data_IF_309316442795
#
_entry.id   IF_309316442795
#
_cell.length_a   1.000
_cell.length_b   1.000
_cell.length_c   1.000
_cell.angle_alpha   90.00
_cell.angle_beta   90.00
_cell.angle_gamma   90.00
#
_symmetry.space_group_name_H-M   'P 1'
#
loop_
_entity.id
_entity.type
_entity.pdbx_description
1 polymer ?
#
# COMPACT_ATOMS: atom_id res chain seq x y z
N UNK A 1 -8.18 -17.13 1.86
CA UNK A 1 -6.98 -16.44 2.03
C UNK A 1 -5.91 -16.85 2.54
N UNK A 2 -4.85 -17.49 1.47
CA UNK A 2 -4.15 -17.56 2.17
C UNK A 2 -2.98 -17.32 2.85
N UNK A 3 -2.60 -17.24 4.25
CA UNK A 3 -2.12 -16.40 5.05
C UNK A 3 -0.75 -16.03 4.79
N UNK A 4 -0.12 -15.10 4.76
CA UNK A 4 1.29 -14.89 5.13
C UNK A 4 2.16 -14.81 6.02
N UNK A 5 2.29 -16.29 6.27
CA UNK A 5 3.01 -17.05 7.63
C UNK A 5 4.31 -16.11 7.78
N UNK A 6 4.89 -16.05 7.21
CA UNK A 6 6.41 -15.05 7.48
C UNK A 6 6.07 -13.57 7.90
N UNK A 7 5.18 -12.81 7.39
CA UNK A 7 4.31 -11.62 8.62
C UNK A 7 4.04 -11.97 9.53
N UNK A 8 3.01 -12.99 9.89
CA UNK A 8 2.50 -13.46 10.70
C UNK A 8 3.55 -13.47 12.30
N UNK A 9 4.17 -14.50 11.42
CA UNK A 9 5.75 -14.91 12.33
C UNK A 9 6.63 -13.57 13.26
N UNK A 10 6.81 -13.19 12.15
CA UNK A 10 7.55 -11.60 12.47
C UNK A 10 6.70 -10.34 13.67
N UNK A 11 5.75 -10.59 12.89
CA UNK A 11 4.35 -9.67 13.84
C UNK A 11 4.25 -10.10 15.32
N UNK A 12 4.50 -11.67 15.47
CA UNK A 12 4.37 -12.23 16.87
C UNK A 12 5.94 -12.59 17.70
N UNK A 13 6.92 -12.41 16.94
CA UNK A 13 8.16 -12.10 17.70
C UNK A 13 8.48 -10.56 17.80
N UNK A 14 8.08 -9.33 17.01
CA UNK A 14 8.64 -8.17 17.13
C UNK A 14 7.40 -7.29 17.06
N UNK A 15 6.17 -7.68 17.01
CA UNK A 15 5.37 -6.89 17.10
C UNK A 15 5.09 -6.59 18.48
N UNK A 16 3.67 -5.44 19.11
CA UNK A 16 3.72 -5.12 20.03
C UNK A 16 1.96 -4.60 20.06
N UNK A 17 1.43 -4.93 20.34
CA UNK A 17 0.05 -5.04 20.80
C UNK A 17 -0.29 -3.86 21.57
N UNK A 18 -0.82 -2.77 21.13
CA UNK A 18 -1.23 -1.30 22.17
C UNK A 18 -3.14 -1.32 22.36
N UNK A 19 -3.46 -2.16 23.17
CA UNK A 19 -4.65 -2.69 23.27
C UNK A 19 -5.40 -3.38 22.31
N UNK A 20 -6.47 -3.33 21.88
CA UNK A 20 -7.53 -4.19 21.06
C UNK A 20 -7.07 -3.58 19.06
N UNK A 21 -7.22 -2.99 18.95
CA UNK A 21 -7.22 -2.07 18.08
C UNK A 21 -5.97 -1.66 17.19
N UNK A 22 -4.52 -1.49 18.00
CA UNK A 22 -3.52 -0.79 17.42
C UNK A 22 -2.39 -1.91 17.49
N UNK A 23 -1.58 -2.23 16.47
CA UNK A 23 -0.18 -2.77 16.56
C UNK A 23 1.14 -2.09 15.63
N UNK A 24 1.63 -2.63 16.75
CA UNK A 24 3.29 -1.28 16.94
C UNK A 24 4.21 -2.23 15.83
N UNK A 25 4.75 -2.19 15.12
CA UNK A 25 5.62 -2.75 14.13
C UNK A 25 6.57 -2.10 13.75
N UNK A 26 6.86 -0.81 14.57
CA UNK A 26 7.82 0.25 13.83
C UNK A 26 9.26 -0.28 13.68
N UNK A 27 9.46 -1.38 14.73
CA UNK A 27 11.04 -1.55 14.47
C UNK A 27 11.19 -2.17 13.51
N UNK A 28 10.38 -3.05 12.26
CA UNK A 28 10.75 -3.64 10.88
C UNK A 28 9.91 -2.95 9.94
N UNK A 29 9.28 -2.30 9.81
CA UNK A 29 8.49 -1.69 8.89
C UNK A 29 7.96 -0.23 8.71
N UNK A 30 7.93 0.54 9.67
CA UNK A 30 7.42 2.19 9.87
C UNK A 30 8.79 2.52 10.21
N UNK A 31 9.48 2.43 10.88
CA UNK A 31 10.55 3.67 11.46
C UNK A 31 11.82 3.09 10.89
N UNK A 32 12.45 2.13 11.16
CA UNK A 32 13.48 0.93 10.83
C UNK A 32 12.86 -0.18 9.99
N UNK A 33 13.03 -0.38 8.62
CA UNK A 33 12.86 -1.12 7.60
C UNK A 33 14.00 -2.16 7.54
N UNK A 34 13.79 -3.06 8.16
CA UNK A 34 14.44 -4.31 7.68
C UNK A 34 14.06 -4.94 6.19
N UNK A 35 15.28 -4.57 5.53
CA UNK A 35 15.20 -4.58 4.33
C UNK A 35 15.30 -6.47 3.41
N UNK A 36 15.72 -7.35 4.07
CA UNK A 36 15.96 -8.55 3.70
C UNK A 36 14.29 -8.81 4.62
N UNK A 37 13.77 -8.57 5.35
CA UNK A 37 12.41 -9.23 5.49
C UNK A 37 11.45 -8.93 4.08
N UNK A 38 11.75 -7.15 4.06
CA UNK A 38 10.76 -6.58 2.92
C UNK A 38 10.75 -7.16 1.66
N UNK A 39 11.93 -7.55 1.33
CA UNK A 39 12.18 -8.48 -0.27
C UNK A 39 11.82 -9.80 0.13
N UNK A 40 11.97 -10.41 0.93
CA UNK A 40 11.20 -11.55 1.53
C UNK A 40 9.46 -11.49 1.24
N UNK A 41 9.15 -10.92 1.87
CA UNK A 41 7.72 -10.22 1.87
C UNK A 41 7.02 -9.84 0.95
N UNK A 42 7.69 -8.95 -0.40
CA UNK A 42 7.45 -8.69 -1.55
C UNK A 42 7.15 -9.75 -2.22
N UNK A 43 8.28 -11.20 -2.05
CA UNK A 43 8.69 -11.58 -2.83
C UNK A 43 6.71 -13.26 -2.47
N UNK A 44 6.81 -13.04 -1.26
CA UNK A 44 5.57 -13.60 -0.64
C UNK A 44 3.93 -13.11 -1.26
N UNK A 45 3.98 -11.89 -1.52
CA UNK A 45 2.88 -11.27 -1.70
C UNK A 45 2.81 -11.31 -3.56
N UNK A 46 4.10 -11.47 -4.31
CA UNK A 46 4.12 -11.14 -5.50
C UNK A 46 3.98 -12.92 -5.71
N UNK A 47 4.29 -13.91 -5.35
CA UNK A 47 4.04 -15.28 -5.53
C UNK A 47 2.10 -15.27 -5.47
N UNK A 48 1.56 -15.03 -4.36
CA UNK A 48 0.58 -14.67 -4.09
C UNK A 48 -0.47 -14.11 -5.76
N UNK A 49 -0.09 -13.36 -6.11
CA UNK A 49 -0.96 -12.41 -7.17
C UNK A 49 -0.35 -12.55 -8.39
N UNK A 50 0.66 -14.07 -8.66
CA UNK A 50 1.19 -13.95 -9.70
C UNK A 50 0.78 -13.96 -11.08
N UNK A 51 -0.85 -14.98 -11.01
CA UNK A 51 -1.82 -15.05 -11.61
C UNK A 51 -2.57 -13.98 -11.47
N UNK A 52 -2.77 -13.22 -11.67
CA UNK A 52 -3.98 -12.31 -11.27
C UNK A 52 -4.02 -11.22 -12.15
N UNK A 53 -2.82 -11.13 -12.95
CA UNK A 53 -2.86 -9.79 -14.13
C UNK A 53 -2.58 -8.88 -13.61
N UNK A 54 -2.16 -8.62 -12.67
CA UNK A 54 -1.53 -7.29 -12.00
C UNK A 54 -0.58 -6.49 -13.12
N UNK A 55 -0.94 -5.35 -12.98
CA UNK A 55 0.00 -4.12 -14.12
C UNK A 55 0.66 -3.75 -13.66
N UNK A 56 -0.05 -3.05 -12.35
CA UNK A 56 0.65 -1.90 -11.20
C UNK A 56 0.20 -2.49 -9.63
N UNK A 57 1.05 -1.70 -9.04
CA UNK A 57 0.92 -1.92 -7.54
C UNK A 57 0.63 -0.29 -6.63
N UNK A 58 -0.09 -0.68 -5.80
CA UNK A 58 -0.37 0.76 -5.53
C UNK A 58 -0.21 0.97 -4.40
N UNK A 59 0.28 1.90 -3.31
CA UNK A 59 0.69 2.27 -2.21
C UNK A 59 0.09 3.95 -1.83
N UNK A 60 -0.17 3.63 -0.23
CA UNK A 60 -0.86 5.23 0.54
C UNK A 60 0.56 5.07 1.35
N UNK A 61 1.05 6.63 1.01
CA UNK A 61 2.39 7.37 1.87
C UNK A 61 2.24 6.74 3.41
N UNK A 62 2.55 6.39 4.23
CA UNK A 62 3.86 6.13 3.90
C UNK A 62 4.64 4.65 3.87
N UNK A 63 3.38 3.59 5.41
CA UNK A 63 4.19 3.13 5.78
C UNK A 63 4.34 1.48 4.95
N UNK A 64 3.03 1.67 3.65
CA UNK A 64 2.94 0.17 2.75
C UNK A 64 4.21 0.56 1.73
N UNK A 65 5.14 1.43 2.05
CA UNK A 65 5.85 1.80 0.29
C UNK A 65 6.53 0.68 0.33
N UNK A 66 7.72 0.49 1.38
CA UNK A 66 8.68 -0.53 1.52
C UNK A 66 8.01 -1.98 1.20
N UNK A 67 6.93 -2.71 1.42
CA UNK A 67 6.08 -3.92 1.10
C UNK A 67 5.94 -3.44 -0.08
N UNK A 68 5.04 -2.49 -0.89
CA UNK A 68 5.01 -2.40 -1.95
C UNK A 68 5.76 -2.34 -3.30
N UNK A 69 6.99 -1.71 -2.78
CA UNK A 69 8.09 -1.73 -3.42
C UNK A 69 8.79 -3.27 -3.98
N UNK A 70 8.80 -4.08 -2.97
CA UNK A 70 9.40 -5.25 -3.53
C UNK A 70 8.47 -6.50 -3.97
N UNK A 71 6.98 -6.12 -3.76
CA UNK A 71 6.23 -6.84 -4.57
C UNK A 71 6.11 -6.31 -6.05
N UNK A 72 6.14 -4.89 -6.21
CA UNK A 72 6.06 -4.46 -7.39
C UNK A 72 7.22 -4.95 -8.44
N UNK A 73 9.09 -4.87 -7.77
CA UNK A 73 9.80 -5.46 -8.07
C UNK A 73 9.46 -6.73 -8.17
N UNK A 74 9.05 -8.10 -7.42
CA UNK A 74 9.27 -8.94 -7.89
C UNK A 74 7.53 -9.88 -9.11
N UNK A 75 6.76 -8.82 -9.21
CA UNK A 75 5.94 -8.90 -10.04
C UNK A 75 6.23 -8.07 -11.64
N UNK A 76 6.93 -7.48 -11.26
CA UNK A 76 7.76 -6.33 -12.88
C UNK A 76 6.95 -6.25 -13.30
N UNK A 77 6.79 -5.20 -12.46
CA UNK A 77 5.31 -4.24 -12.72
C UNK A 77 5.67 -2.59 -11.73
N UNK A 78 5.27 -1.28 -12.23
CA UNK A 78 5.48 0.08 -11.41
C UNK A 78 4.78 -0.11 -10.34
N UNK A 79 5.57 0.63 -9.92
CA UNK A 79 4.30 1.22 -8.04
C UNK A 79 4.00 2.51 -8.41
N UNK A 80 2.80 2.93 -7.98
CA UNK A 80 1.99 4.24 -7.85
C UNK A 80 2.05 4.51 -6.10
N UNK A 81 2.50 5.89 -5.51
CA UNK A 81 2.35 6.15 -4.54
C UNK A 81 0.95 6.97 -4.28
N UNK A 82 0.21 7.12 -3.76
CA UNK A 82 -0.59 7.88 -3.48
C UNK A 82 -0.58 9.16 -2.44
N UNK A 83 0.29 10.47 -2.32
CA UNK A 83 0.53 11.32 -1.64
C UNK A 83 -0.64 12.09 -0.75
N UNK A 84 -0.60 12.23 0.35
CA UNK A 84 -1.38 12.56 1.30
C UNK A 84 -1.37 14.41 1.01
N UNK A 85 -0.90 14.72 0.38
CA UNK A 85 -0.32 15.96 0.47
C UNK A 85 -0.47 16.46 -1.11
N UNK A 86 -0.84 17.77 -2.22
CA UNK A 86 -1.06 17.69 -2.80
C UNK A 86 0.72 18.64 -3.74
N UNK A 87 1.29 18.36 -3.82
CA UNK A 87 2.90 18.94 -4.70
C UNK A 87 1.94 20.00 -5.31
N UNK A 88 2.50 21.32 -4.99
CA UNK A 88 2.32 22.19 -5.08
C UNK A 88 3.17 22.92 -6.97
N UNK A 89 3.85 21.53 -7.42
CA UNK A 89 4.86 21.67 -8.20
C UNK A 89 4.81 20.89 -9.63
N UNK A 90 3.27 19.79 -9.38
CA UNK A 90 2.47 19.31 -10.65
C UNK A 90 1.92 19.89 -11.41
N UNK A 91 2.13 20.38 -12.20
CA UNK A 91 1.19 20.92 -13.47
C UNK A 91 0.53 19.51 -14.11
N UNK A 92 -0.70 19.30 -14.51
CA UNK A 92 -1.20 17.87 -14.45
C UNK A 92 -2.28 17.70 -13.55
N UNK A 93 -2.80 16.46 -14.34
CA UNK A 93 -4.24 15.76 -14.09
C UNK A 93 -3.86 15.51 -12.83
N UNK A 94 -4.68 15.67 -12.15
CA UNK A 94 -4.98 15.14 -10.47
C UNK A 94 -5.86 14.10 -9.82
N UNK A 95 -5.83 13.08 -9.78
CA UNK A 95 -6.99 12.80 -8.79
C UNK A 95 -7.27 12.89 -7.16
N UNK A 96 -7.97 13.41 -6.60
CA UNK A 96 -8.08 13.29 -5.43
C UNK A 96 -9.34 12.51 -4.75
N UNK A 97 -9.01 12.30 -3.62
CA UNK A 97 -9.81 11.37 -2.76
C UNK A 97 -9.64 11.96 -1.28
N UNK A 98 -10.61 12.41 -0.36
CA UNK A 98 -10.64 12.21 1.21
C UNK A 98 -10.80 11.34 2.10
N UNK A 99 -9.64 11.17 2.68
CA UNK A 99 -9.74 10.00 3.94
C UNK A 99 -9.29 10.00 4.76
N UNK A 100 -10.41 9.45 6.19
CA UNK A 100 -10.43 9.57 7.52
C UNK A 100 -9.21 8.80 7.76
N UNK A 101 -8.39 9.51 8.18
CA UNK A 101 -7.09 8.64 9.54
C UNK A 101 -7.77 7.97 10.15
N UNK A 102 -7.80 6.89 10.47
CA UNK A 102 -8.46 6.12 11.23
C UNK A 102 -7.39 5.94 13.26
N UNK A 103 -6.30 6.17 12.56
CA UNK A 103 -5.61 5.58 14.09
C UNK A 103 -5.26 8.03 15.09
N UNK A 104 -5.80 8.53 13.74
CA UNK A 104 -5.63 10.05 13.93
C UNK A 104 -6.79 10.93 14.43
N UNK A 105 -7.89 10.18 13.94
CA UNK A 105 -8.98 11.00 13.56
C UNK A 105 -9.25 12.17 13.04
N UNK A 106 -8.34 12.39 12.01
CA UNK A 106 -7.71 13.35 10.89
C UNK A 106 -8.44 13.42 10.01
N UNK A 107 -9.07 13.99 9.06
CA UNK A 107 -8.99 13.76 7.71
C UNK A 107 -7.91 14.27 6.29
N UNK A 108 -7.71 13.88 5.19
CA UNK A 108 -6.59 14.20 4.67
C UNK A 108 -6.83 13.65 3.23
N UNK A 109 -6.74 14.43 2.17
CA UNK A 109 -6.62 14.49 0.59
C UNK A 109 -5.46 13.24 0.53
N UNK A 110 -5.80 12.44 -0.26
CA UNK A 110 -4.94 11.65 -1.19
C UNK A 110 -4.99 12.19 -2.62
N UNK A 111 -3.65 12.00 -2.70
CA UNK A 111 -3.52 12.54 -4.66
C UNK A 111 -2.56 11.50 -4.98
N UNK A 112 -3.17 11.48 -6.51
CA UNK A 112 -2.39 10.63 -7.58
C UNK A 112 -2.92 11.93 -8.74
N UNK A 113 -0.40 11.31 -9.10
CA UNK A 113 -0.85 11.87 -9.92
C UNK A 113 -0.78 11.89 -11.58
N UNK A 114 -1.69 11.68 -12.14
CA UNK A 114 -1.75 10.79 -13.83
C UNK A 114 -0.86 11.83 -14.59
N UNK A 115 0.20 10.69 -14.97
CA UNK A 115 0.47 11.29 -16.45
C UNK A 115 -0.27 10.78 -17.31
N UNK A 116 -0.28 11.48 -18.45
CA UNK A 116 -0.86 11.15 -19.65
C UNK A 116 -0.99 9.76 -20.52
N UNK A 117 -0.06 9.34 -20.26
CA UNK A 117 0.44 7.94 -20.27
C UNK A 117 0.20 6.51 -20.05
N UNK A 118 -0.38 6.82 -18.78
CA UNK A 118 -0.64 5.59 -17.44
C UNK A 118 -1.87 5.82 -17.33
N UNK A 119 -3.07 4.63 -17.84
CA UNK A 119 -4.52 4.47 -17.54
C UNK A 119 -4.28 3.91 -16.60
N UNK A 120 -4.71 4.47 -15.53
CA UNK A 120 -5.09 3.59 -14.10
C UNK A 120 -6.26 3.30 -14.08
N UNK A 121 -6.24 1.74 -13.84
CA UNK A 121 -7.83 1.32 -13.74
C UNK A 121 -7.70 0.97 -12.03
N UNK A 122 -8.71 1.77 -11.16
CA UNK A 122 -9.12 1.52 -9.78
C UNK A 122 -9.65 0.87 -9.62
N UNK A 123 -10.03 -0.36 -10.51
CA UNK A 123 -10.61 -1.28 -9.78
C UNK A 123 -10.44 -2.60 -9.37
N UNK A 124 -8.87 -2.85 -9.73
CA UNK A 124 -8.63 -3.96 -9.52
C UNK A 124 -7.22 -3.94 -7.89
N UNK A 125 -7.11 -2.37 -7.63
CA UNK A 125 -7.08 -2.34 -6.52
C UNK A 125 -7.30 -2.43 -4.78
N UNK A 126 -8.18 -2.14 -5.12
CA UNK A 126 -9.55 -2.78 -3.93
C UNK A 126 -9.98 -3.62 -3.32
N UNK A 127 -10.10 -4.57 -4.20
CA UNK A 127 -10.70 -6.28 -4.30
C UNK A 127 -10.43 -6.50 -2.80
N UNK A 128 -10.43 -5.98 -1.81
CA UNK A 128 -10.20 -6.17 -0.63
C UNK A 128 -11.47 -5.55 0.08
N UNK A 129 -12.33 -5.04 -0.58
CA UNK A 129 -13.14 -4.42 0.42
C UNK A 129 -14.79 -4.72 -1.00
N UNK A 130 -15.65 -5.70 -0.89
CA UNK A 130 -17.23 -5.31 -1.43
C UNK A 130 -17.90 -4.09 -0.52
N UNK A 131 -17.46 -3.48 -0.98
CA UNK A 131 -18.18 -2.05 -0.64
C UNK A 131 -18.16 -0.97 -2.24
N UNK A 132 -19.63 -1.10 -2.87
CA UNK A 132 -19.75 -0.31 -4.23
C UNK A 132 -20.01 0.77 -3.71
N UNK A 133 -19.11 1.85 -4.36
CA UNK A 133 -19.49 3.17 -4.83
C UNK A 133 -19.30 3.32 -6.42
N UNK A 134 -20.17 3.26 -6.84
CA UNK A 134 -19.95 3.97 -8.80
C UNK A 134 -19.37 5.11 -8.50
N UNK A 135 -18.23 5.00 -9.53
CA UNK A 135 -18.17 6.69 -9.87
C UNK A 135 -19.18 7.50 -10.26
N UNK A 136 -19.04 8.48 -9.92
CA UNK A 136 -19.72 9.77 -10.62
C UNK A 136 -18.89 10.46 -11.28
#
# INVERSE_FOLDING_TARGET
>A
MKKVKLLEERIKKDGKALGKTVLKVDSFINHQVDSEFMDALGKDFAEHFKDCGITKVFTIESSGIAPALMTAKYLDVPMIILKKQTSKILNGKVYQTRVTSFTKGTSYELTLYQDSSAQVSLTSLFGMGRGGTSPQ
#
